data_IF_966263826037
#
_entry.id   IF_966263826037
#
_cell.length_a   1.000
_cell.length_b   1.000
_cell.length_c   1.000
_cell.angle_alpha   90.00
_cell.angle_beta   90.00
_cell.angle_gamma   90.00
#
_symmetry.space_group_name_H-M   'P 1'
#
loop_
_entity.id
_entity.type
_entity.pdbx_description
1 polymer ?
#
# COMPACT_ATOMS: atom_id res chain seq x y z
N UNK A 1 23.71 -27.24 5.55
CA UNK A 1 22.51 -27.02 6.01
C UNK A 1 21.86 -26.15 4.55
N UNK A 2 20.92 -27.01 3.85
CA UNK A 2 20.60 -26.04 2.64
C UNK A 2 19.42 -25.23 3.20
N UNK A 3 19.71 -24.09 3.07
CA UNK A 3 19.29 -22.86 3.32
C UNK A 3 18.07 -22.00 1.91
N UNK A 4 17.95 -22.78 0.70
CA UNK A 4 17.33 -22.27 -0.31
C UNK A 4 15.54 -22.16 0.07
N UNK A 5 15.06 -23.24 1.14
CA UNK A 5 13.60 -22.83 1.26
C UNK A 5 13.59 -21.86 2.52
N UNK A 6 14.56 -21.42 3.30
CA UNK A 6 14.58 -19.77 4.09
C UNK A 6 14.31 -19.31 3.36
N UNK A 7 15.38 -18.76 2.08
CA UNK A 7 15.19 -17.79 1.26
C UNK A 7 14.05 -17.49 0.49
N UNK A 8 13.77 -18.91 -0.08
CA UNK A 8 12.12 -19.06 -0.80
C UNK A 8 11.16 -18.55 0.05
N UNK A 9 10.87 -18.59 1.26
CA UNK A 9 10.21 -18.50 2.03
C UNK A 9 10.22 -16.92 2.06
N UNK A 10 11.31 -16.18 2.55
CA UNK A 10 11.03 -14.84 2.48
C UNK A 10 10.74 -14.24 1.16
N UNK A 11 10.95 -15.02 0.42
CA UNK A 11 10.77 -13.94 -1.24
C UNK A 11 9.43 -13.98 -1.33
N UNK A 12 8.24 -15.82 -0.68
CA UNK A 12 6.83 -15.46 -0.99
C UNK A 12 6.43 -14.45 0.04
N UNK A 13 6.79 -14.20 0.94
CA UNK A 13 6.49 -13.20 2.04
C UNK A 13 6.27 -11.57 1.71
N UNK A 14 7.99 -11.89 1.04
CA UNK A 14 7.60 -10.02 0.48
C UNK A 14 6.93 -9.93 -1.19
N UNK A 15 6.44 -10.87 -1.73
CA UNK A 15 5.70 -10.69 -2.89
C UNK A 15 4.16 -10.92 -2.34
N UNK A 16 3.66 -11.32 -1.16
CA UNK A 16 2.73 -11.19 -0.64
C UNK A 16 2.61 -10.37 -0.39
N UNK A 17 3.28 -9.50 0.05
CA UNK A 17 3.24 -7.92 1.07
C UNK A 17 3.27 -7.11 -0.41
N UNK A 18 3.83 -7.26 -1.63
CA UNK A 18 3.67 -6.62 -2.67
C UNK A 18 2.42 -6.68 -3.47
N UNK A 19 1.83 -7.98 -3.67
CA UNK A 19 0.33 -8.02 -4.57
C UNK A 19 -0.48 -7.27 -3.44
N UNK A 20 -0.24 -7.67 -2.08
CA UNK A 20 -1.39 -6.83 -0.91
C UNK A 20 -1.27 -5.34 -1.17
N UNK A 21 -0.29 -4.60 -1.39
CA UNK A 21 -0.05 -3.31 -1.49
C UNK A 21 -0.69 -2.83 -2.67
N UNK A 22 -0.40 -3.74 -3.96
CA UNK A 22 -0.85 -3.64 -5.28
C UNK A 22 -2.22 -3.75 -5.59
N UNK A 23 -2.86 -4.77 -4.83
CA UNK A 23 -4.39 -4.51 -4.87
C UNK A 23 -5.11 -3.70 -4.07
N UNK A 24 -4.51 -3.32 -2.78
CA UNK A 24 -4.87 -1.60 -1.99
C UNK A 24 -4.79 -0.45 -2.66
N UNK A 25 -3.58 -0.46 -3.48
CA UNK A 25 -2.90 1.09 -4.51
C UNK A 25 -4.93 1.12 -5.47
N UNK A 26 -4.78 -0.28 -5.88
CA UNK A 26 -5.71 -0.17 -7.22
C UNK A 26 -7.69 -0.07 -6.57
N UNK A 27 -7.58 -0.92 -5.43
CA UNK A 27 -8.60 -0.74 -4.77
C UNK A 27 -9.18 0.92 -4.32
N UNK A 28 -7.80 1.78 -3.42
CA UNK A 28 -8.22 2.97 -3.15
C UNK A 28 -8.27 3.82 -4.92
N UNK A 29 -7.31 3.43 -5.67
CA UNK A 29 -7.46 4.38 -6.86
C UNK A 29 -8.84 4.32 -7.12
N UNK A 30 -9.54 3.06 -7.81
CA UNK A 30 -10.97 2.58 -8.34
C UNK A 30 -11.78 3.80 -7.20
N UNK A 31 -11.88 3.36 -6.39
CA UNK A 31 -13.10 4.37 -4.82
C UNK A 31 -12.92 5.88 -5.63
N UNK A 32 -11.74 6.26 -5.59
CA UNK A 32 -11.21 7.76 -5.55
C UNK A 32 -12.47 8.12 -6.73
N UNK A 33 -11.66 7.59 -7.99
CA UNK A 33 -12.15 7.68 -9.51
C UNK A 33 -14.06 7.75 -9.03
N UNK A 34 -14.47 6.43 -8.90
CA UNK A 34 -15.65 7.02 -8.67
C UNK A 34 -16.11 7.58 -7.72
N UNK A 35 -15.80 7.96 -6.54
CA UNK A 35 -16.51 9.24 -5.42
C UNK A 35 -16.17 10.49 -6.18
N UNK A 36 -14.91 11.16 -6.78
CA UNK A 36 -14.64 12.16 -7.75
C UNK A 36 -16.09 12.32 -8.70
N UNK A 37 -16.29 11.23 -9.74
CA UNK A 37 -17.43 11.48 -10.44
C UNK A 37 -18.70 11.47 -9.64
N UNK A 38 -19.16 10.97 -8.75
CA UNK A 38 -20.07 11.10 -8.11
C UNK A 38 -20.10 12.79 -7.25
N UNK A 39 -19.28 13.09 -7.22
CA UNK A 39 -18.93 14.45 -6.73
C UNK A 39 -19.29 15.46 -7.31
N UNK A 40 -18.56 15.61 -8.51
CA UNK A 40 -18.71 16.46 -9.75
C UNK A 40 -20.97 16.55 -10.46
N UNK A 41 -21.06 15.34 -10.32
CA UNK A 41 -22.39 14.89 -10.63
C UNK A 41 -23.36 15.48 -9.88
N UNK A 42 -23.26 15.62 -8.48
CA UNK A 42 -23.50 16.66 -7.18
C UNK A 42 -23.57 17.89 -7.12
N UNK A 43 -22.39 18.28 -7.36
CA UNK A 43 -22.28 20.06 -7.43
C UNK A 43 -22.75 20.72 -9.26
N UNK A 44 -22.81 19.84 -9.81
CA UNK A 44 -23.45 20.61 -10.96
C UNK A 44 -24.98 20.78 -11.13
N UNK A 45 -25.90 20.39 -10.39
CA UNK A 45 -26.98 20.06 -9.69
C UNK A 45 -26.88 21.57 -8.32
N UNK A 46 -25.75 21.87 -7.65
CA UNK A 46 -26.10 23.15 -6.81
C UNK A 46 -25.17 23.85 -7.31
N UNK A 47 -24.32 24.31 -8.45
CA UNK A 47 -24.10 25.06 -9.48
C UNK A 47 -25.37 25.67 -10.36
N UNK A 48 -26.13 24.98 -10.74
CA UNK A 48 -27.55 25.43 -11.51
C UNK A 48 -28.16 26.05 -10.32
N UNK A 49 -28.66 26.07 -9.26
CA UNK A 49 -29.19 26.67 -8.05
C UNK A 49 -28.46 27.48 -7.60
N UNK A 50 -26.95 28.07 -8.03
CA UNK A 50 -25.78 29.20 -7.50
C UNK A 50 -25.64 30.32 -8.83
N UNK A 51 -26.56 30.47 -9.52
CA UNK A 51 -26.13 31.56 -10.61
C UNK A 51 -25.79 32.75 -10.10
N UNK A 52 -24.93 32.73 -9.09
CA UNK A 52 -23.63 34.38 -8.55
C UNK A 52 -22.26 34.12 -8.17
N UNK A 53 -21.67 32.84 -7.93
CA UNK A 53 -20.40 32.64 -7.12
C UNK A 53 -19.67 32.87 -8.83
N UNK A 54 -18.52 34.49 -8.65
CA UNK A 54 -17.66 34.78 -9.72
C UNK A 54 -16.77 32.90 -9.77
N UNK A 55 -16.26 33.02 -11.24
CA UNK A 55 -15.49 31.87 -11.90
C UNK A 55 -14.34 32.31 -11.17
N UNK A 56 -13.81 30.61 -10.64
CA UNK A 56 -12.83 30.14 -9.85
C UNK A 56 -11.49 30.92 -10.71
N UNK A 57 -10.53 31.26 -10.57
CA UNK A 57 -9.45 32.00 -11.12
C UNK A 57 -9.02 30.60 -12.08
N UNK A 58 -8.36 31.17 -12.77
CA UNK A 58 -8.05 30.20 -14.30
C UNK A 58 -7.10 28.70 -14.06
N UNK A 59 -6.58 29.69 -12.96
CA UNK A 59 -4.95 28.62 -12.24
C UNK A 59 -5.39 27.08 -11.55
N UNK A 60 -6.53 27.90 -10.77
CA UNK A 60 -7.37 27.13 -9.84
C UNK A 60 -8.42 26.32 -10.44
N UNK A 61 -8.84 26.33 -11.77
CA UNK A 61 -9.86 25.91 -12.37
C UNK A 61 -8.76 24.58 -13.28
N UNK A 62 -7.70 24.99 -13.10
CA UNK A 62 -7.64 23.66 -14.33
C UNK A 62 -6.43 22.30 -12.93
N UNK A 63 -6.73 22.79 -11.77
CA UNK A 63 -5.86 21.87 -10.54
C UNK A 63 -7.34 21.20 -10.30
N UNK A 64 -8.75 21.58 -10.67
CA UNK A 64 -9.41 20.90 -10.26
C UNK A 64 -10.30 20.22 -11.56
N UNK A 65 -9.42 19.53 -12.82
CA UNK A 65 -9.82 19.28 -13.57
C UNK A 65 -9.73 17.82 -13.33
N UNK A 66 -10.59 17.35 -13.46
CA UNK A 66 -10.67 15.33 -13.58
C UNK A 66 -9.38 15.08 -13.73
N UNK A 67 -8.83 14.99 -15.34
CA UNK A 67 -7.70 14.54 -15.66
C UNK A 67 -6.53 14.97 -14.92
N UNK A 68 -6.70 16.43 -14.11
CA UNK A 68 -5.11 16.75 -13.26
C UNK A 68 -5.65 15.68 -12.15
N UNK A 69 -6.49 15.84 -11.86
CA UNK A 69 -6.26 14.72 -10.17
C UNK A 69 -6.43 12.96 -10.71
N UNK A 70 -6.95 12.66 -11.45
CA UNK A 70 -6.54 11.30 -12.22
C UNK A 70 -5.12 11.11 -12.23
N UNK A 71 -4.45 12.25 -12.83
CA UNK A 71 -2.83 11.64 -13.32
C UNK A 71 -2.37 11.82 -12.15
N UNK A 72 -2.65 13.39 -10.93
CA UNK A 72 -2.00 12.83 -10.19
C UNK A 72 -2.06 11.98 -9.05
N UNK A 73 -2.80 11.14 -9.06
CA UNK A 73 -3.18 10.10 -7.72
C UNK A 73 -2.62 9.18 -7.90
N UNK A 74 -3.01 8.69 -9.90
CA UNK A 74 -2.46 7.55 -10.15
C UNK A 74 -0.68 7.92 -10.38
N UNK A 75 -0.01 8.82 -10.60
CA UNK A 75 1.41 8.72 -10.28
C UNK A 75 1.58 8.74 -9.01
N UNK A 76 1.22 8.94 -8.16
CA UNK A 76 1.56 8.93 -6.28
C UNK A 76 1.40 7.01 -6.26
N UNK A 77 0.30 6.73 -6.82
CA UNK A 77 0.19 5.01 -6.56
C UNK A 77 1.32 4.41 -7.32
N UNK A 78 1.28 5.00 -8.59
CA UNK A 78 2.42 4.35 -9.40
C UNK A 78 3.72 4.41 -8.72
N UNK A 79 4.12 5.63 -8.03
CA UNK A 79 5.31 5.18 -7.68
C UNK A 79 5.65 4.60 -6.39
N UNK A 80 4.94 4.16 -5.49
CA UNK A 80 4.73 3.56 -4.51
C UNK A 80 4.67 1.93 -5.16
N UNK A 81 3.76 1.76 -5.60
CA UNK A 81 4.27 0.42 -6.30
C UNK A 81 5.14 -0.27 -6.80
N UNK A 82 6.24 0.83 -7.92
CA UNK A 82 7.25 0.94 -8.44
C UNK A 82 8.76 0.57 -7.75
N UNK A 83 8.42 1.29 -6.35
CA UNK A 83 8.96 1.76 -5.38
C UNK A 83 9.40 0.08 -4.85
N UNK A 84 7.91 -0.58 -4.42
CA UNK A 84 7.67 -1.78 -4.05
C UNK A 84 7.94 -3.13 -4.59
N UNK A 85 8.03 -2.50 -5.52
CA UNK A 85 8.72 -3.61 -6.92
C UNK A 85 10.13 -3.88 -7.10
N UNK A 86 11.01 -2.43 -7.24
CA UNK A 86 12.08 -2.52 -7.53
C UNK A 86 12.75 -3.37 -6.00
N UNK A 87 12.06 -3.16 -4.94
CA UNK A 87 12.48 -3.48 -3.18
C UNK A 87 12.66 -5.16 -3.91
N UNK A 88 11.61 -5.56 -3.86
CA UNK A 88 11.37 -7.11 -3.96
C UNK A 88 12.37 -7.81 -5.48
N UNK A 89 12.39 -6.99 -6.39
CA UNK A 89 13.05 -7.64 -7.33
C UNK A 89 14.75 -7.77 -6.76
N UNK A 90 15.11 -6.64 -5.89
CA UNK A 90 16.73 -6.72 -5.65
C UNK A 90 16.73 -7.54 -4.53
N UNK A 91 15.42 -8.02 -3.93
CA UNK A 91 15.99 -9.68 -2.46
C UNK A 91 15.32 -10.74 -3.21
N UNK A 92 14.74 -10.38 -4.80
CA UNK A 92 15.25 -11.66 -5.58
C UNK A 92 16.33 -12.45 -6.14
N UNK A 93 17.22 -10.89 -6.60
CA UNK A 93 18.42 -10.85 -6.86
C UNK A 93 19.85 -11.29 -6.36
N UNK A 94 19.36 -10.71 -4.80
CA UNK A 94 20.60 -11.32 -4.21
C UNK A 94 20.33 -12.68 -3.34
N UNK A 95 19.43 -13.28 -3.37
CA UNK A 95 18.61 -14.82 -3.06
C UNK A 95 19.14 -15.57 -3.60
N UNK A 96 19.29 -15.66 -5.11
CA UNK A 96 19.60 -16.21 -6.20
C UNK A 96 21.57 -16.29 -6.23
N UNK A 97 22.28 -15.03 -6.27
CA UNK A 97 23.65 -15.34 -6.22
C UNK A 97 23.82 -15.58 -4.81
N UNK A 98 24.02 -17.21 -4.93
CA UNK A 98 24.53 -18.59 -4.43
C UNK A 98 25.95 -17.50 -3.19
N UNK A 99 26.67 -17.11 -3.63
CA UNK A 99 28.18 -16.48 -3.53
C UNK A 99 28.11 -15.74 -1.98
N UNK A 100 26.69 -14.66 -1.96
CA UNK A 100 26.47 -13.79 -1.12
C UNK A 100 24.93 -13.90 -0.22
N UNK A 101 24.50 -15.05 -0.95
CA UNK A 101 22.91 -15.53 -0.59
C UNK A 101 23.13 -16.06 1.52
N UNK A 102 23.78 -16.68 1.68
CA UNK A 102 23.82 -16.70 3.29
C UNK A 102 24.42 -15.30 4.25
N UNK A 103 25.23 -14.54 3.85
CA UNK A 103 25.42 -13.18 4.38
C UNK A 103 24.09 -12.50 4.18
N UNK A 104 24.32 -12.44 3.31
CA UNK A 104 22.37 -11.65 2.84
C UNK A 104 21.54 -12.10 3.98
N UNK A 105 20.42 -13.42 3.95
CA UNK A 105 20.34 -13.98 5.07
C UNK A 105 20.36 -13.56 6.20
N UNK A 106 21.74 -13.53 6.91
CA UNK A 106 22.23 -13.47 8.12
C UNK A 106 21.87 -11.89 8.07
N UNK A 107 22.08 -10.83 7.36
CA UNK A 107 22.22 -9.10 7.12
C UNK A 107 20.58 -9.59 7.48
N UNK A 108 19.84 -9.82 6.59
CA UNK A 108 18.21 -9.70 6.55
C UNK A 108 17.34 -10.11 7.56
N UNK A 109 17.49 -11.36 8.31
CA UNK A 109 17.29 -11.54 9.67
C UNK A 109 18.00 -10.66 10.80
N UNK A 110 19.12 -10.04 10.94
CA UNK A 110 19.90 -9.74 12.20
C UNK A 110 20.36 -10.68 12.89
N UNK A 111 20.55 -11.86 11.95
CA UNK A 111 21.63 -13.14 12.62
C UNK A 111 22.56 -13.13 12.69
N UNK A 112 23.49 -13.63 13.63
CA UNK A 112 25.38 -14.04 13.01
C UNK A 112 25.42 -15.21 13.00
N UNK A 113 24.28 -16.07 12.84
CA UNK A 113 23.84 -17.50 12.43
C UNK A 113 22.93 -17.48 11.54
N UNK A 114 22.94 -18.82 11.01
CA UNK A 114 21.98 -19.06 9.23
C UNK A 114 20.83 -19.68 10.75
N UNK A 115 19.75 -18.53 10.43
CA UNK A 115 18.40 -18.76 10.65
C UNK A 115 17.79 -19.77 10.28
N UNK A 116 17.30 -20.40 11.51
CA UNK A 116 16.30 -21.80 11.08
C UNK A 116 14.96 -21.89 10.46
N UNK A 117 14.22 -22.59 9.79
CA UNK A 117 12.95 -21.89 9.64
C UNK A 117 11.94 -21.18 10.98
N UNK A 118 12.17 -22.16 11.92
CA UNK A 118 11.88 -21.19 13.01
C UNK A 118 11.87 -20.14 12.97
N UNK A 119 13.25 -19.40 13.28
CA UNK A 119 13.40 -18.13 13.35
C UNK A 119 12.76 -17.13 12.56
N UNK A 120 12.94 -17.45 11.17
CA UNK A 120 11.62 -16.85 10.24
C UNK A 120 10.46 -16.94 10.72
N UNK A 121 10.08 -17.77 10.92
CA UNK A 121 8.18 -17.83 11.60
C UNK A 121 8.06 -16.75 12.52
N UNK A 122 9.09 -16.97 12.99
CA UNK A 122 9.17 -16.03 14.53
C UNK A 122 9.10 -14.52 14.28
N UNK A 123 9.97 -14.42 13.76
CA UNK A 123 10.14 -12.96 13.12
C UNK A 123 9.42 -12.36 11.82
N UNK A 124 8.12 -13.10 11.44
CA UNK A 124 7.42 -12.63 10.53
C UNK A 124 6.45 -12.08 11.39
N UNK A 125 5.84 -13.20 12.43
CA UNK A 125 4.86 -13.21 13.53
C UNK A 125 5.17 -11.42 14.28
N UNK A 126 6.30 -11.70 14.74
CA UNK A 126 6.75 -10.17 15.59
C UNK A 126 6.63 -9.00 14.54
N UNK A 127 6.94 -9.39 13.65
CA UNK A 127 6.79 -8.14 12.58
C UNK A 127 5.24 -7.80 11.94
N UNK A 128 4.53 -8.48 11.99
CA UNK A 128 3.17 -8.49 11.97
C UNK A 128 2.90 -7.64 13.21
N UNK A 129 2.83 -8.17 14.39
CA UNK A 129 2.86 -7.58 15.90
C UNK A 129 3.14 -5.84 16.00
N UNK A 130 4.65 -5.72 15.54
CA UNK A 130 4.95 -4.37 15.36
C UNK A 130 4.20 -3.27 14.53
N UNK A 131 3.52 -4.71 13.28
CA UNK A 131 2.97 -3.40 12.64
C UNK A 131 1.41 -3.69 12.58
N UNK A 132 0.92 -4.12 13.48
CA UNK A 132 -0.57 -3.74 14.23
C UNK A 132 -0.64 -2.68 15.09
N UNK A 133 0.58 -3.12 15.79
CA UNK A 133 1.08 -1.79 17.14
C UNK A 133 0.99 0.09 16.06
N UNK A 134 2.01 -0.26 14.84
CA UNK A 134 1.77 1.06 14.36
C UNK A 134 1.01 1.61 13.80
N UNK A 135 0.07 0.18 13.51
CA UNK A 135 -1.28 0.94 12.80
C UNK A 135 -2.03 1.54 13.68
N UNK A 136 -2.10 1.45 15.08
CA UNK A 136 -2.90 1.77 16.09
C UNK A 136 -2.03 3.32 16.66
N UNK A 137 -1.20 3.81 15.95
CA UNK A 137 -0.47 5.30 16.23
C UNK A 137 -1.09 5.92 15.20
N UNK A 138 -0.80 5.03 13.97
CA UNK A 138 -1.63 5.53 12.63
C UNK A 138 -2.29 6.13 12.76
N UNK A 139 -3.69 5.19 13.01
CA UNK A 139 -5.38 5.86 13.11
C UNK A 139 -5.17 6.77 13.94
N UNK A 140 -4.87 7.04 15.38
CA UNK A 140 -4.79 8.70 16.05
C UNK A 140 -4.21 9.85 15.17
N UNK A 141 -3.53 9.78 14.23
CA UNK A 141 -2.41 10.52 13.20
C UNK A 141 -3.22 10.78 12.43
N UNK A 142 -4.14 9.89 11.74
CA UNK A 142 -5.16 10.05 10.20
C UNK A 142 -6.50 11.07 11.24
N UNK A 143 -6.98 10.90 12.39
CA UNK A 143 -8.07 11.37 13.40
C UNK A 143 -7.96 12.68 13.51
N UNK A 144 -6.38 12.90 13.75
CA UNK A 144 -6.34 14.77 13.97
C UNK A 144 -5.85 15.36 12.81
N UNK A 145 -5.83 14.58 11.44
CA UNK A 145 -5.59 15.13 10.44
C UNK A 145 -6.85 15.26 9.91
N UNK A 146 -7.92 14.60 9.86
CA UNK A 146 -9.35 14.46 9.50
C UNK A 146 -10.28 15.74 10.39
N UNK A 147 -9.71 15.73 11.89
CA UNK A 147 -10.55 16.97 12.46
C UNK A 147 -9.95 18.36 11.53
N UNK A 148 -8.69 18.51 11.72
CA UNK A 148 -7.81 19.88 11.24
C UNK A 148 -8.77 20.13 10.07
N UNK A 149 -8.37 18.94 8.91
CA UNK A 149 -9.41 19.14 7.66
C UNK A 149 -11.11 19.50 7.36
N UNK A 150 -11.75 18.65 8.32
CA UNK A 150 -12.64 19.52 8.78
C UNK A 150 -12.56 21.05 9.02
N UNK A 151 -12.28 21.24 9.55
CA UNK A 151 -11.84 22.28 10.22
C UNK A 151 -11.96 23.29 9.07
N UNK A 152 -10.56 22.90 8.36
CA UNK A 152 -10.09 23.93 6.96
C UNK A 152 -11.45 23.56 6.33
N UNK A 153 -11.90 22.77 5.97
CA UNK A 153 -13.38 22.81 4.98
C UNK A 153 -14.59 23.89 5.11
N UNK A 154 -14.51 23.87 6.65
CA UNK A 154 -15.76 24.71 7.30
C UNK A 154 -15.18 26.07 6.64
N UNK A 155 -14.08 26.60 6.87
CA UNK A 155 -13.66 27.93 6.45
C UNK A 155 -13.03 28.29 4.85
N UNK A 156 -12.80 27.09 4.28
CA UNK A 156 -12.81 27.48 2.75
C UNK A 156 -13.46 26.27 2.04
N UNK A 157 -15.14 25.98 1.87
CA UNK A 157 -15.74 25.53 1.35
C UNK A 157 -15.91 25.64 -0.17
N UNK A 158 -14.90 26.49 -0.35
CA UNK A 158 -14.77 26.49 -2.16
C UNK A 158 -13.83 24.78 -2.75
N UNK A 159 -12.78 24.67 -1.43
CA UNK A 159 -11.70 23.56 -2.01
C UNK A 159 -12.39 22.18 -1.74
N UNK A 160 -13.05 21.68 -2.97
CA UNK A 160 -13.73 20.26 -2.72
C UNK A 160 -12.53 18.99 -2.40
N UNK A 161 -11.06 19.72 -2.66
CA UNK A 161 -10.06 18.65 -2.46
C UNK A 161 -9.89 18.45 -1.08
N UNK A 162 -10.51 19.52 0.01
CA UNK A 162 -10.66 18.80 1.63
C UNK A 162 -11.46 17.38 1.26
N UNK A 163 -12.90 17.41 1.08
CA UNK A 163 -13.35 16.40 1.03
C UNK A 163 -13.13 14.80 0.74
N UNK A 164 -12.43 15.41 -0.52
CA UNK A 164 -11.90 14.19 -0.90
C UNK A 164 -10.82 13.72 -0.48
N UNK A 165 -9.55 14.41 0.47
CA UNK A 165 -8.63 14.16 1.56
C UNK A 165 -9.35 13.72 2.34
N UNK A 166 -10.37 13.79 3.38
CA UNK A 166 -11.19 13.49 4.40
C UNK A 166 -11.47 12.05 4.03
N UNK A 167 -12.11 11.76 2.99
CA UNK A 167 -13.02 10.62 3.05
C UNK A 167 -11.24 9.74 2.09
N UNK A 168 -11.05 9.95 1.24
CA UNK A 168 -9.34 9.07 1.17
C UNK A 168 -8.63 8.66 2.16
N UNK A 169 -8.88 9.67 3.42
CA UNK A 169 -7.89 8.90 4.53
C UNK A 169 -8.66 7.86 5.42
N UNK A 170 -9.60 8.27 5.72
CA UNK A 170 -10.54 7.08 6.21
C UNK A 170 -10.67 5.77 5.62
N UNK A 171 -10.51 5.85 4.49
CA UNK A 171 -10.93 4.44 3.62
C UNK A 171 -9.72 4.06 3.65
N UNK A 172 -8.43 5.07 3.21
CA UNK A 172 -7.14 4.05 3.33
C UNK A 172 -7.40 3.02 4.84
N UNK A 173 -7.65 4.17 6.17
CA UNK A 173 -7.14 3.43 7.31
C UNK A 173 -8.47 1.97 7.40
N UNK A 174 -9.58 2.12 7.13
CA UNK A 174 -10.27 1.15 6.49
C UNK A 174 -9.75 -0.38 5.59
N UNK A 175 -9.55 0.41 4.80
CA UNK A 175 -8.75 -0.82 4.04
C UNK A 175 -7.29 -1.32 4.18
N UNK A 176 -6.53 -0.54 4.99
CA UNK A 176 -5.54 -1.08 6.05
C UNK A 176 -5.56 -2.17 6.84
N UNK A 177 -7.06 -1.52 7.67
CA UNK A 177 -7.06 -2.53 8.76
C UNK A 177 -7.49 -3.57 8.04
N UNK A 178 -8.63 -3.91 7.07
CA UNK A 178 -8.76 -5.21 6.72
C UNK A 178 -7.93 -5.90 6.14
N UNK A 179 -6.60 -5.08 5.43
CA UNK A 179 -5.65 -5.49 4.83
C UNK A 179 -4.54 -6.74 6.05
N UNK A 180 -3.60 -5.62 7.02
CA UNK A 180 -3.40 -6.09 8.07
C UNK A 180 -3.83 -7.33 8.78
N UNK A 181 -5.46 -7.18 9.41
CA UNK A 181 -5.78 -8.52 10.23
C UNK A 181 -6.86 -9.19 9.26
N UNK A 182 -7.11 -9.34 7.88
CA UNK A 182 -7.84 -10.04 7.54
C UNK A 182 -7.29 -10.42 6.37
N UNK A 183 -6.75 -9.92 5.57
CA UNK A 183 -6.58 -10.41 3.86
C UNK A 183 -5.59 -11.16 3.26
N UNK A 184 -4.41 -11.10 4.27
CA UNK A 184 -3.46 -12.14 4.14
C UNK A 184 -3.47 -13.85 4.28
N UNK A 185 -4.72 -14.19 5.64
CA UNK A 185 -5.31 -15.95 5.28
C UNK A 185 -6.28 -16.03 4.29
N UNK A 186 -7.03 -14.96 3.81
CA UNK A 186 -8.20 -14.83 2.95
C UNK A 186 -7.75 -15.45 1.09
N UNK A 187 -6.20 -14.01 0.80
CA UNK A 187 -5.85 -14.09 -0.08
C UNK A 187 -4.91 -15.20 -0.38
N UNK A 188 -4.16 -15.18 0.53
CA UNK A 188 -2.46 -16.28 0.27
C UNK A 188 -3.07 -17.49 1.49
N UNK A 189 -3.68 -18.25 0.98
CA UNK A 189 -3.90 -19.74 1.56
C UNK A 189 -2.46 -20.53 1.75
N UNK A 190 -2.42 -21.71 2.06
CA UNK A 190 -1.41 -22.37 2.29
C UNK A 190 -0.97 -23.11 1.34
N UNK A 191 -1.96 -23.58 0.48
CA UNK A 191 -1.46 -23.99 -0.52
C UNK A 191 -1.04 -23.63 -1.55
N UNK A 192 -1.03 -22.19 -2.07
CA UNK A 192 -0.86 -20.83 -2.58
C UNK A 192 0.99 -20.88 -2.06
N UNK A 193 0.83 -20.91 -0.96
CA UNK A 193 2.49 -20.38 -0.06
C UNK A 193 2.94 -21.39 -0.59
N UNK A 194 3.00 -22.80 -0.80
CA UNK A 194 3.71 -23.70 -0.59
C UNK A 194 4.08 -24.17 -1.78
N UNK A 195 3.26 -24.16 -2.54
CA UNK A 195 3.25 -23.64 -4.20
C UNK A 195 4.32 -22.64 -4.90
N UNK A 196 3.95 -21.50 -4.13
CA UNK A 196 5.12 -20.67 -4.51
C UNK A 196 6.80 -20.68 -3.95
N UNK A 197 6.62 -21.46 -2.49
CA UNK A 197 7.74 -21.92 -1.96
C UNK A 197 8.73 -22.58 -2.43
N UNK A 198 7.92 -23.81 -3.17
CA UNK A 198 8.15 -24.99 -4.36
C UNK A 198 9.19 -24.33 -5.51
N UNK A 199 8.15 -23.39 -6.04
CA UNK A 199 8.76 -22.72 -7.31
C UNK A 199 9.93 -22.03 -7.30
N UNK A 200 9.94 -20.93 -6.04
CA UNK A 200 10.96 -20.44 -6.06
C UNK A 200 12.43 -21.50 -5.74
N UNK A 201 12.34 -22.32 -4.67
CA UNK A 201 13.30 -23.49 -4.48
C UNK A 201 13.95 -24.06 -5.52
N UNK A 202 12.75 -24.16 -6.53
CA UNK A 202 13.61 -25.26 -7.78
C UNK A 202 14.22 -23.80 -8.47
N UNK A 203 13.85 -22.23 -8.70
CA UNK A 203 14.71 -21.79 -9.73
C UNK A 203 15.42 -21.29 -8.91
N UNK A 204 16.26 -22.20 -8.06
CA UNK A 204 18.13 -21.63 -7.36
C UNK A 204 18.48 -23.05 -7.70
N UNK A 205 18.05 -23.63 -7.88
CA UNK A 205 18.51 -25.39 -8.18
C UNK A 205 19.14 -25.39 -9.68
N UNK A 206 18.15 -24.38 -10.98
CA UNK A 206 18.72 -24.21 -12.06
C UNK A 206 19.90 -23.31 -12.37
N UNK A 207 20.61 -23.24 -11.73
CA UNK A 207 21.88 -22.09 -11.65
C UNK A 207 22.78 -22.53 -11.13
#
# INVERSE_FOLDING_TARGET
MDTKYQRAKIIVEETKQFYCQFLFSIGLFIFILIRFQFSQSFNLNQTIMNIGNASPPAEIAFFQTNTFIFLYIGTIFSLFLIYKYIKLYRIKRKFRNTKQADNFLKKYMKTDDLPTIEKIHEKFDEDKKKEKKRFYFLVVRVAIINIVLCILSTYFPLFSFFDIILAFSIINLIYRHLFIFHADKKLFNDKWENKKVTEYTKSFNEF
#
